data_IF_822285238362
#
_entry.id   IF_822285238362
#
_cell.length_a   1.000
_cell.length_b   1.000
_cell.length_c   1.000
_cell.angle_alpha   90.00
_cell.angle_beta   90.00
_cell.angle_gamma   90.00
#
_symmetry.space_group_name_H-M   'P 1'
#
loop_
_entity.id
_entity.type
_entity.pdbx_description
1 polymer ?
#
# COMPACT_ATOMS: atom_id res chain seq x y z
N UNK A 1 3.32 -11.30 7.89
CA UNK A 1 3.72 -9.91 8.49
C UNK A 1 2.50 -9.01 9.08
N UNK A 2 1.48 -8.84 8.39
CA UNK A 2 0.12 -8.51 8.94
C UNK A 2 0.13 -8.74 10.39
N UNK A 3 -0.83 -10.11 10.25
CA UNK A 3 -0.98 -10.26 11.89
C UNK A 3 0.02 -9.58 12.83
N UNK A 4 1.70 -9.64 12.69
CA UNK A 4 2.47 -9.45 13.94
C UNK A 4 3.06 -8.17 13.93
N UNK A 5 2.16 -7.61 12.58
CA UNK A 5 2.55 -5.83 13.01
C UNK A 5 0.97 -5.50 13.55
N UNK A 6 0.10 -6.37 13.46
CA UNK A 6 -1.57 -5.56 13.89
C UNK A 6 -1.19 -6.20 15.78
N UNK A 7 -0.08 -7.07 16.20
CA UNK A 7 -0.29 -7.72 17.50
C UNK A 7 0.74 -6.60 17.85
N UNK A 8 1.72 -6.07 17.47
CA UNK A 8 2.80 -4.97 18.03
C UNK A 8 2.26 -3.73 18.37
N UNK A 9 1.33 -3.19 17.49
CA UNK A 9 0.32 -2.27 17.30
C UNK A 9 -0.09 -2.36 18.68
N UNK A 10 -1.16 -3.40 19.12
CA UNK A 10 -1.83 -3.35 19.37
C UNK A 10 -1.30 -3.70 21.30
N UNK A 11 0.12 -4.37 21.05
CA UNK A 11 0.67 -4.69 22.40
C UNK A 11 1.14 -3.68 22.89
N UNK A 12 1.72 -2.38 21.87
CA UNK A 12 2.68 -1.31 22.77
C UNK A 12 1.97 -0.29 22.07
N UNK A 13 0.44 -0.12 22.13
CA UNK A 13 -0.56 0.76 21.90
C UNK A 13 0.02 2.14 22.39
N UNK A 14 0.41 2.47 23.91
CA UNK A 14 1.07 3.03 24.77
C UNK A 14 2.48 3.83 24.88
N UNK A 15 2.97 3.29 23.72
CA UNK A 15 4.73 3.63 23.66
C UNK A 15 4.83 4.42 21.84
N UNK A 16 5.22 5.15 21.55
CA UNK A 16 5.25 5.83 20.41
C UNK A 16 4.05 6.39 19.81
N UNK A 17 3.83 5.78 18.21
CA UNK A 17 3.05 6.78 17.60
C UNK A 17 1.32 5.45 18.00
N UNK A 18 0.35 6.12 17.40
CA UNK A 18 -0.46 5.69 18.31
C UNK A 18 -1.08 5.22 16.41
N UNK A 19 -0.75 3.75 16.21
CA UNK A 19 -1.17 3.28 14.52
C UNK A 19 -2.33 2.54 14.41
N UNK A 20 -3.32 2.33 15.37
CA UNK A 20 -4.73 1.95 15.74
C UNK A 20 -5.57 2.88 15.20
N UNK A 21 -5.51 4.23 15.20
CA UNK A 21 -6.15 5.62 15.33
C UNK A 21 -6.74 6.23 16.71
N UNK A 22 -7.01 7.10 16.91
CA UNK A 22 -7.42 8.16 17.88
C UNK A 22 -8.50 7.86 18.47
N UNK A 23 -9.83 7.68 17.80
CA UNK A 23 -10.98 7.57 17.71
C UNK A 23 -11.41 6.06 17.37
N UNK A 24 -12.71 6.02 17.47
CA UNK A 24 -13.95 5.13 17.30
C UNK A 24 -13.49 4.82 16.13
N UNK A 25 -14.06 6.25 15.68
CA UNK A 25 -14.31 5.86 13.66
C UNK A 25 -12.75 5.52 13.06
N UNK A 26 -11.68 6.40 13.77
CA UNK A 26 -10.62 6.03 12.81
C UNK A 26 -10.26 4.66 12.94
N UNK A 27 -10.73 3.89 14.80
CA UNK A 27 -10.05 2.51 14.62
C UNK A 27 -10.99 1.87 13.29
N UNK A 28 -11.87 2.36 12.80
CA UNK A 28 -12.90 1.54 12.24
C UNK A 28 -12.38 1.43 10.76
N UNK A 29 -11.91 2.68 10.93
CA UNK A 29 -11.50 3.55 8.92
C UNK A 29 -10.16 2.63 9.00
N UNK A 30 -9.39 2.94 9.88
CA UNK A 30 -7.62 1.80 9.75
C UNK A 30 -7.97 0.27 9.33
N UNK A 31 -9.17 -0.10 10.16
CA UNK A 31 -9.16 -1.29 9.63
C UNK A 31 -9.90 -1.84 8.41
N UNK A 32 -10.82 -0.91 7.74
CA UNK A 32 -11.25 -1.06 6.73
C UNK A 32 -9.86 -0.94 5.64
N UNK A 33 -9.32 0.09 5.64
CA UNK A 33 -7.96 0.20 4.84
C UNK A 33 -6.61 -0.81 4.71
N UNK A 34 -6.66 -1.95 5.72
CA UNK A 34 -6.04 -2.51 6.05
C UNK A 34 -6.46 -4.07 5.35
N UNK A 35 -7.52 -4.10 5.34
CA UNK A 35 -8.50 -5.15 4.18
C UNK A 35 -8.61 -4.62 2.76
N UNK A 36 -8.34 -3.28 2.56
CA UNK A 36 -8.46 -2.69 1.12
C UNK A 36 -7.14 -3.05 0.65
N UNK A 37 -5.90 -2.87 1.82
CA UNK A 37 -4.54 -3.16 0.94
C UNK A 37 -4.41 -4.66 0.63
N UNK A 38 -4.50 -5.50 1.99
CA UNK A 38 -4.48 -6.70 1.86
C UNK A 38 -5.29 -7.76 0.45
N UNK A 39 -6.26 -6.82 0.11
CA UNK A 39 -7.05 -7.80 -1.12
C UNK A 39 -7.36 -7.07 -1.94
N UNK A 40 -6.85 -5.54 -2.61
CA UNK A 40 -7.20 -4.73 -3.45
C UNK A 40 -5.79 -3.97 -4.38
N UNK A 41 -5.29 -3.75 -3.14
CA UNK A 41 -3.56 -3.30 -3.63
C UNK A 41 -2.57 -4.16 -3.72
N UNK A 42 -2.13 -5.18 -2.56
CA UNK A 42 -0.79 -6.38 -2.50
C UNK A 42 -1.31 -7.40 -3.23
N UNK A 43 -2.71 -7.49 -3.73
CA UNK A 43 -2.61 -8.18 -5.25
C UNK A 43 -2.70 -8.02 -6.89
N UNK A 44 -2.13 -6.22 -6.54
CA UNK A 44 -1.98 -5.81 -8.17
C UNK A 44 -0.69 -5.90 -7.94
N UNK A 45 0.08 -5.11 -6.91
CA UNK A 45 1.28 -4.58 -6.55
C UNK A 45 2.25 -5.95 -6.71
N UNK A 46 1.99 -6.59 -5.79
CA UNK A 46 2.99 -7.49 -5.24
C UNK A 46 3.73 -8.34 -6.34
N UNK A 47 2.69 -9.12 -7.65
CA UNK A 47 3.07 -9.99 -8.90
C UNK A 47 4.20 -9.21 -9.42
N UNK A 48 3.75 -7.65 -9.76
CA UNK A 48 4.57 -6.91 -10.60
C UNK A 48 6.10 -6.90 -9.63
N UNK A 49 6.16 -6.58 -8.01
CA UNK A 49 7.26 -6.50 -7.61
C UNK A 49 8.21 -7.81 -7.36
N UNK A 50 7.33 -9.19 -7.73
CA UNK A 50 8.00 -10.22 -8.25
C UNK A 50 8.86 -10.77 -9.53
N UNK A 51 7.75 -9.89 -10.19
CA UNK A 51 8.23 -9.97 -11.47
C UNK A 51 9.45 -9.18 -12.16
N UNK A 52 9.30 -8.25 -11.76
CA UNK A 52 10.51 -6.97 -11.83
C UNK A 52 11.59 -6.86 -10.75
N UNK A 53 11.44 -7.45 -9.94
CA UNK A 53 12.59 -7.46 -9.35
C UNK A 53 13.24 -8.76 -8.36
N UNK A 54 12.23 -9.77 -7.99
CA UNK A 54 12.77 -10.68 -7.34
C UNK A 54 13.36 -11.83 -8.18
N UNK A 55 12.23 -11.98 -9.20
CA UNK A 55 12.84 -12.95 -10.42
C UNK A 55 13.93 -12.81 -11.29
N UNK A 56 14.19 -11.34 -11.39
CA UNK A 56 15.67 -10.84 -12.09
C UNK A 56 16.78 -11.44 -10.94
N UNK A 57 16.57 -11.38 -10.22
CA UNK A 57 17.75 -11.38 -8.78
C UNK A 57 18.22 -13.03 -8.73
N UNK A 58 16.82 -13.49 -9.24
CA UNK A 58 16.71 -15.31 -8.82
C UNK A 58 17.79 -16.06 -11.13
N UNK A 59 17.89 -14.72 -11.56
CA UNK A 59 18.60 -15.65 -13.00
C UNK A 59 17.11 -15.60 -14.34
N UNK A 60 16.23 -15.81 -13.81
CA UNK A 60 14.25 -15.58 -14.52
C UNK A 60 14.53 -14.15 -15.21
N UNK A 61 13.63 -14.21 -16.13
CA UNK A 61 13.35 -13.07 -17.29
C UNK A 61 11.76 -12.75 -16.51
N UNK A 62 11.58 -11.54 -16.54
CA UNK A 62 10.28 -10.96 -16.42
C UNK A 62 9.22 -11.48 -17.10
N UNK A 63 7.95 -11.78 -16.91
CA UNK A 63 6.73 -11.94 -17.85
C UNK A 63 6.06 -10.51 -17.87
N UNK A 64 6.19 -9.81 -18.95
CA UNK A 64 6.01 -8.28 -19.11
C UNK A 64 4.44 -8.76 -19.81
N UNK A 65 3.45 -9.93 -19.71
CA UNK A 65 2.01 -9.80 -20.43
C UNK A 65 1.58 -9.16 -18.99
N UNK A 66 2.41 -10.31 -17.79
CA UNK A 66 1.26 -10.31 -16.67
C UNK A 66 1.73 -8.57 -15.90
N UNK A 67 2.79 -8.32 -16.27
CA UNK A 67 3.11 -7.13 -15.49
C UNK A 67 2.29 -5.86 -15.95
N UNK A 68 2.13 -5.75 -16.93
CA UNK A 68 1.43 -4.72 -17.54
C UNK A 68 -0.26 -4.86 -17.02
N UNK A 69 -0.73 -6.36 -16.97
CA UNK A 69 -1.81 -6.69 -16.92
C UNK A 69 -2.25 -6.09 -15.01
N UNK A 70 -0.78 -6.18 -14.23
CA UNK A 70 -1.11 -6.01 -13.46
C UNK A 70 -1.16 -4.40 -12.78
N UNK A 71 -0.41 -3.88 -13.52
CA UNK A 71 0.07 -2.32 -13.52
C UNK A 71 -1.51 -2.05 -13.89
N UNK A 72 -2.29 -2.48 -15.50
CA UNK A 72 -3.47 -1.59 -15.30
C UNK A 72 -4.52 -2.01 -14.12
N UNK A 73 -4.40 -2.64 -12.99
CA UNK A 73 -4.75 -3.20 -12.06
C UNK A 73 -4.67 -1.99 -10.88
N UNK A 74 -3.06 -1.91 -10.77
CA UNK A 74 -2.74 -1.40 -9.45
C UNK A 74 -3.03 0.03 -9.87
N UNK A 75 -3.36 0.81 -11.09
CA UNK A 75 -3.63 1.87 -11.62
C UNK A 75 -5.25 2.26 -11.32
N UNK A 76 -6.12 1.13 -11.29
CA UNK A 76 -7.59 1.42 -10.87
C UNK A 76 -7.73 1.99 -9.34
N UNK A 77 -7.23 0.75 -8.94
CA UNK A 77 -6.84 0.63 -7.29
C UNK A 77 -6.25 2.57 -6.90
N UNK A 78 -5.22 3.09 -7.53
CA UNK A 78 -4.81 4.09 -7.19
C UNK A 78 -5.54 4.97 -7.63
N UNK A 79 -6.35 5.21 -8.56
CA UNK A 79 -7.09 6.19 -8.82
C UNK A 79 -8.30 6.53 -7.58
N UNK A 80 -8.81 5.00 -7.34
CA UNK A 80 -9.49 5.32 -5.83
C UNK A 80 -9.18 5.77 -4.67
N UNK A 81 -7.72 5.98 -4.33
CA UNK A 81 -6.71 6.12 -3.49
C UNK A 81 -6.04 7.59 -3.71
N UNK A 82 -6.76 7.90 -4.71
CA UNK A 82 -6.49 9.39 -5.34
C UNK A 82 -7.45 10.12 -4.87
N UNK A 83 -8.68 9.49 -5.46
CA UNK A 83 -9.84 10.29 -4.45
C UNK A 83 -10.25 10.38 -3.11
N UNK A 84 -9.53 9.49 -2.74
CA UNK A 84 -9.58 9.48 -1.08
C UNK A 84 -8.48 10.04 -0.47
N UNK A 85 -7.27 10.22 -0.46
CA UNK A 85 -6.25 11.08 -0.47
C UNK A 85 -6.69 12.80 -1.03
N UNK A 86 -7.41 12.66 -2.00
CA UNK A 86 -7.69 14.57 -1.95
C UNK A 86 -8.56 14.97 -1.05
N UNK A 87 -9.00 14.06 -0.13
CA UNK A 87 -10.27 14.50 0.89
C UNK A 87 -9.81 14.32 2.03
N UNK A 88 -8.60 13.50 2.39
CA UNK A 88 -8.07 13.32 3.58
C UNK A 88 -6.40 13.36 3.59
N UNK A 89 -5.69 13.34 4.93
CA UNK A 89 -4.27 13.79 4.88
C UNK A 89 -3.59 12.15 4.23
N UNK A 90 -4.25 10.88 4.71
CA UNK A 90 -3.93 9.74 5.26
C UNK A 90 -5.30 8.83 4.67
N UNK A 91 -4.93 7.28 4.25
CA UNK A 91 -6.02 6.08 3.99
C UNK A 91 -7.08 6.17 5.11
N UNK A 92 -6.73 6.20 6.36
CA UNK A 92 -7.66 5.94 7.35
C UNK A 92 -7.88 7.58 7.75
N UNK A 93 -7.63 8.14 8.04
CA UNK A 93 -7.99 9.58 8.27
C UNK A 93 -6.95 10.92 8.21
N UNK A 94 -6.93 11.30 9.10
CA UNK A 94 -5.86 12.86 9.12
C UNK A 94 -4.43 12.26 9.68
N UNK A 95 -4.42 10.84 10.76
CA UNK A 95 -3.42 10.64 11.19
C UNK A 95 -2.70 9.34 10.66
N UNK A 96 -1.62 9.43 10.31
CA UNK A 96 -0.85 7.98 9.68
C UNK A 96 -0.86 6.96 10.93
N UNK A 97 -1.05 5.63 9.95
CA UNK A 97 -1.66 4.65 10.69
C UNK A 97 -1.30 3.30 10.42
N UNK A 98 -1.23 2.20 10.91
CA UNK A 98 -0.86 0.99 10.35
C UNK A 98 -1.15 0.63 9.16
N UNK A 99 -2.59 1.28 8.31
CA UNK A 99 -2.93 1.06 6.81
C UNK A 99 -1.94 1.64 5.97
N UNK A 100 -1.40 2.77 6.15
CA UNK A 100 -0.88 3.49 5.66
C UNK A 100 0.88 2.99 5.67
N UNK A 101 1.22 2.23 6.89
CA UNK A 101 2.63 1.47 7.02
C UNK A 101 2.52 0.25 6.29
N UNK A 102 1.29 -0.58 6.02
CA UNK A 102 1.49 -1.95 5.23
C UNK A 102 1.76 -1.66 3.57
N UNK A 103 1.25 -0.49 3.16
CA UNK A 103 1.92 -0.36 1.75
C UNK A 103 3.31 0.34 1.72
N UNK A 104 4.04 0.35 2.29
CA UNK A 104 5.21 1.08 2.32
C UNK A 104 6.12 0.07 1.56
N UNK A 105 6.64 -1.61 2.21
CA UNK A 105 7.29 -1.86 1.49
C UNK A 105 7.08 -2.60 -0.28
N UNK A 106 5.68 -2.67 -0.46
CA UNK A 106 5.73 -2.46 -1.93
C UNK A 106 5.40 -1.37 -2.65
N UNK A 107 5.12 -0.46 -2.35
CA UNK A 107 5.50 1.18 -2.62
C UNK A 107 6.71 1.11 -3.12
N UNK A 108 7.67 0.86 -2.64
CA UNK A 108 8.90 1.66 -2.15
C UNK A 108 9.46 0.80 -3.54
N UNK A 109 9.34 -0.27 -3.50
CA UNK A 109 10.01 -1.15 -4.23
C UNK A 109 9.57 -0.54 -5.77
N UNK A 110 8.18 -0.56 -6.01
CA UNK A 110 7.88 -0.08 -7.45
C UNK A 110 8.11 1.23 -7.78
N UNK A 111 8.65 2.26 -7.09
CA UNK A 111 9.19 3.21 -7.11
C UNK A 111 10.49 3.06 -7.77
N UNK A 112 10.84 2.27 -7.64
CA UNK A 112 12.67 1.53 -8.04
C UNK A 112 12.62 0.97 -9.44
N UNK A 113 11.10 1.24 -9.94
CA UNK A 113 10.92 0.48 -11.44
C UNK A 113 10.61 0.94 -12.34
N UNK A 114 10.51 1.24 -13.97
CA UNK A 114 10.07 2.12 -14.65
C UNK A 114 8.48 2.55 -14.53
N UNK A 115 7.58 1.83 -13.55
CA UNK A 115 6.22 1.86 -13.29
C UNK A 115 6.08 2.81 -11.89
N UNK A 116 7.12 3.29 -11.75
CA UNK A 116 7.23 4.53 -10.28
C UNK A 116 5.99 5.65 -11.01
N UNK A 117 5.62 5.70 -12.28
CA UNK A 117 4.89 6.95 -12.81
C UNK A 117 3.59 6.45 -12.05
N UNK A 118 3.06 5.33 -11.70
CA UNK A 118 1.95 4.55 -11.31
C UNK A 118 1.71 5.41 -10.17
N UNK A 119 2.60 5.90 -9.42
CA UNK A 119 2.43 6.62 -7.90
C UNK A 119 2.83 8.24 -8.28
N UNK A 120 3.60 8.44 -8.80
CA UNK A 120 4.43 9.86 -9.12
C UNK A 120 3.60 10.56 -10.12
N UNK A 121 2.58 9.79 -11.02
CA UNK A 121 1.03 10.03 -11.68
C UNK A 121 0.09 11.33 -10.77
N UNK A 122 -0.42 10.86 -9.81
CA UNK A 122 -1.28 10.85 -9.17
C UNK A 122 -0.86 11.79 -7.90
N UNK A 123 -1.45 13.15 -7.76
CA UNK A 123 -1.10 14.26 -6.59
C UNK A 123 -1.40 13.92 -5.49
N UNK A 124 -2.21 13.42 -5.32
CA UNK A 124 -2.30 12.96 -3.72
C UNK A 124 -1.90 11.67 -3.02
N UNK A 125 -1.98 10.57 -4.18
CA UNK A 125 -1.24 9.48 -3.82
C UNK A 125 0.56 9.79 -3.70
N UNK A 126 1.28 10.52 -4.42
CA UNK A 126 2.45 10.92 -4.69
C UNK A 126 2.82 12.03 -3.32
N UNK A 127 1.67 12.61 -2.37
CA UNK A 127 2.15 14.08 -1.48
C UNK A 127 2.98 13.30 -0.31
#
# INVERSE_FOLDING_TARGET
SRAISKYVAHRYKDIGTDLLGTSPAETYSVGVWLEVEAHQFNPAIQPMVYELLVKPSRGGTPDAALVEAQAAKLGKVLDVYEEVLAKRKYLAGDVFSLADLHHLPCAHYIMLTPYASLIASRKHVNA
#
